data_IF_854908063301
#
_entry.id   IF_854908063301
#
_cell.length_a   1.000
_cell.length_b   1.000
_cell.length_c   1.000
_cell.angle_alpha   90.00
_cell.angle_beta   90.00
_cell.angle_gamma   90.00
#
_symmetry.space_group_name_H-M   'P 1'
#
loop_
_entity.id
_entity.type
_entity.pdbx_description
1 polymer ?
#
# COMPACT_ATOMS: atom_id res chain seq x y z
N UNK A 1 2.97 -10.79 36.47
CA UNK A 1 3.05 -10.63 34.79
C UNK A 1 3.65 -9.22 34.48
N UNK A 2 3.91 -8.14 35.52
CA UNK A 2 4.09 -6.62 35.07
C UNK A 2 5.18 -6.75 35.08
N UNK A 3 6.02 -7.27 35.47
CA UNK A 3 7.63 -6.93 35.72
C UNK A 3 8.45 -6.93 34.48
N UNK A 4 8.09 -8.17 33.28
CA UNK A 4 8.56 -7.75 32.19
C UNK A 4 8.54 -6.49 31.45
N UNK A 5 7.59 -5.87 31.47
CA UNK A 5 7.11 -4.71 30.64
C UNK A 5 7.83 -3.34 30.94
N UNK A 6 8.60 -3.09 32.18
CA UNK A 6 8.85 -1.98 32.93
C UNK A 6 10.42 -1.86 32.51
N UNK A 7 11.15 -2.86 32.67
CA UNK A 7 12.80 -3.31 32.14
C UNK A 7 13.13 -2.91 30.42
N UNK A 8 11.51 -2.70 29.77
CA UNK A 8 11.73 -3.40 28.20
C UNK A 8 11.73 -1.10 27.94
N UNK A 9 11.56 -0.51 28.97
CA UNK A 9 10.85 0.66 28.54
C UNK A 9 12.32 1.83 28.78
N UNK A 10 12.89 1.34 29.40
CA UNK A 10 14.76 2.26 29.95
C UNK A 10 15.54 2.13 28.59
N UNK A 11 15.47 1.05 28.01
CA UNK A 11 16.34 0.58 26.80
C UNK A 11 15.82 1.25 25.53
N UNK A 12 15.18 1.72 25.07
CA UNK A 12 14.30 2.10 24.01
C UNK A 12 14.21 3.53 23.47
N UNK A 13 14.55 4.82 24.50
CA UNK A 13 14.10 6.31 24.22
C UNK A 13 14.76 6.60 22.53
N UNK A 14 13.68 6.72 22.17
CA UNK A 14 14.34 7.10 20.93
C UNK A 14 14.43 8.24 20.94
N UNK A 15 15.24 8.41 20.06
CA UNK A 15 16.05 9.98 19.48
C UNK A 15 15.09 10.57 19.25
N UNK A 16 14.95 11.93 19.04
CA UNK A 16 13.94 13.54 18.65
C UNK A 16 14.29 13.35 16.79
N UNK A 17 15.95 12.84 16.67
CA UNK A 17 15.71 13.02 14.67
C UNK A 17 14.90 11.40 14.45
N UNK A 18 14.68 10.37 15.18
CA UNK A 18 14.30 9.13 14.57
C UNK A 18 13.13 9.60 14.76
N UNK A 19 12.33 10.45 15.47
CA UNK A 19 11.01 11.22 15.24
C UNK A 19 10.70 12.21 14.17
N UNK A 20 11.43 12.98 14.00
CA UNK A 20 10.93 13.37 12.45
C UNK A 20 11.09 13.18 11.48
N UNK A 21 12.32 12.45 11.36
CA UNK A 21 12.49 11.27 9.95
C UNK A 21 11.24 10.21 9.66
N UNK A 22 10.40 9.56 10.79
CA UNK A 22 9.50 9.09 11.10
C UNK A 22 8.29 9.82 10.63
N UNK A 23 8.52 10.73 11.44
CA UNK A 23 6.93 12.19 11.09
C UNK A 23 7.55 12.83 9.65
N UNK A 24 8.24 13.15 8.96
CA UNK A 24 8.82 13.31 7.47
C UNK A 24 7.95 12.28 6.63
N UNK A 25 8.63 10.98 7.02
CA UNK A 25 8.19 9.41 6.05
C UNK A 25 6.53 9.90 6.15
N UNK A 26 5.96 9.75 6.81
CA UNK A 26 4.47 9.63 6.92
C UNK A 26 3.70 11.07 6.10
N UNK A 27 3.89 12.29 6.34
CA UNK A 27 3.97 13.03 5.83
C UNK A 27 4.15 13.19 3.88
N UNK A 28 4.97 12.89 3.56
CA UNK A 28 5.44 12.73 2.42
C UNK A 28 4.35 11.18 1.96
N UNK A 29 4.68 10.31 2.27
CA UNK A 29 3.68 8.86 1.96
C UNK A 29 1.96 9.29 2.05
N UNK A 30 1.69 10.28 3.30
CA UNK A 30 0.20 10.84 3.19
C UNK A 30 -0.06 11.77 1.60
N UNK A 31 0.46 12.65 1.49
CA UNK A 31 0.70 13.09 -0.02
C UNK A 31 0.48 12.49 -1.04
N UNK A 32 1.59 11.37 -1.39
CA UNK A 32 1.40 10.78 -2.42
C UNK A 32 0.50 9.85 -2.40
N UNK A 33 0.14 8.90 -1.43
CA UNK A 33 -0.65 8.09 -1.00
C UNK A 33 -2.13 8.47 -1.49
N UNK A 34 -2.57 9.75 -0.56
CA UNK A 34 -3.84 10.07 -1.17
C UNK A 34 -3.92 10.96 -2.30
N UNK A 35 -2.92 11.73 -3.32
CA UNK A 35 -2.99 12.04 -4.49
C UNK A 35 -3.33 11.35 -5.66
N UNK A 36 -2.27 10.04 -5.44
CA UNK A 36 -2.37 9.02 -6.58
C UNK A 36 -3.43 7.84 -6.62
N UNK A 37 -3.84 7.78 -5.47
CA UNK A 37 -5.26 6.84 -5.14
C UNK A 37 -6.48 7.56 -5.14
N UNK A 38 -6.62 8.76 -4.64
CA UNK A 38 -7.81 9.52 -5.18
C UNK A 38 -8.07 10.29 -6.94
N UNK A 39 -6.57 10.38 -7.39
CA UNK A 39 -6.73 10.55 -8.98
C UNK A 39 -7.24 9.35 -9.22
N UNK A 40 -7.03 7.73 -9.13
CA UNK A 40 -7.03 7.13 -9.67
C UNK A 40 -8.39 6.15 -9.03
N UNK A 41 -8.83 6.39 -8.13
CA UNK A 41 -10.18 6.08 -7.73
C UNK A 41 -11.35 6.90 -9.09
N UNK A 42 -10.92 8.07 -8.81
CA UNK A 42 -11.46 9.10 -9.89
C UNK A 42 -11.75 8.29 -10.89
N UNK A 43 -10.80 8.60 -11.63
CA UNK A 43 -10.90 7.71 -13.63
C UNK A 43 -11.22 6.55 -13.29
N UNK A 44 -10.95 5.68 -12.48
CA UNK A 44 -11.92 3.90 -12.57
C UNK A 44 -13.10 4.48 -12.43
N UNK A 45 -13.83 4.93 -11.58
CA UNK A 45 -15.12 5.43 -11.76
C UNK A 45 -15.55 6.15 -12.84
N UNK A 46 -14.87 6.86 -13.48
CA UNK A 46 -15.58 7.40 -14.55
C UNK A 46 -15.48 6.84 -15.72
N UNK A 47 -14.84 5.52 -15.54
CA UNK A 47 -14.61 5.01 -17.01
C UNK A 47 -15.11 3.45 -16.97
N UNK A 48 -16.18 3.00 -15.81
CA UNK A 48 -17.03 2.05 -15.46
C UNK A 48 -17.34 1.19 -17.04
N UNK A 49 -17.38 1.82 -18.06
CA UNK A 49 -17.96 1.39 -18.83
C UNK A 49 -17.04 0.03 -20.03
N UNK A 50 -15.35 0.09 -19.09
CA UNK A 50 -14.62 -0.37 -19.79
C UNK A 50 -13.95 -1.82 -18.91
N UNK A 51 -14.65 -1.88 -17.85
CA UNK A 51 -14.08 -2.59 -16.93
C UNK A 51 -14.09 -4.19 -17.07
N UNK A 52 -12.50 -3.91 -17.02
CA UNK A 52 -11.68 -5.38 -17.22
C UNK A 52 -11.70 -5.80 -15.60
N UNK A 53 -11.50 -7.49 -15.47
CA UNK A 53 -11.02 -8.00 -13.87
C UNK A 53 -9.70 -7.00 -13.46
N UNK A 54 -9.03 -7.03 -14.10
CA UNK A 54 -7.93 -5.88 -13.20
C UNK A 54 -8.43 -4.46 -12.96
N UNK A 55 -9.10 -4.03 -13.85
CA UNK A 55 -9.27 -2.72 -13.19
C UNK A 55 -10.05 -2.60 -12.26
N UNK A 56 -11.23 -3.91 -11.39
CA UNK A 56 -11.93 -4.07 -10.63
C UNK A 56 -11.10 -4.20 -9.64
N UNK A 57 -10.21 -4.62 -9.27
CA UNK A 57 -9.13 -5.07 -8.49
C UNK A 57 -8.01 -3.62 -8.54
N UNK A 58 -7.48 -3.26 -9.64
CA UNK A 58 -7.05 -1.75 -9.22
C UNK A 58 -8.19 -0.57 -8.03
N UNK A 59 -9.09 -0.26 -8.66
CA UNK A 59 -10.36 0.32 -7.83
C UNK A 59 -10.42 -0.14 -6.73
N UNK A 60 -10.58 -1.06 -6.16
CA UNK A 60 -10.67 -1.70 -4.91
C UNK A 60 -9.11 -1.59 -4.31
N UNK A 61 -7.95 -1.41 -4.61
CA UNK A 61 -6.80 -1.50 -4.07
C UNK A 61 -6.65 0.11 -3.65
N UNK A 62 -7.43 1.10 -4.73
CA UNK A 62 -7.15 2.52 -4.34
C UNK A 62 -8.15 2.58 -3.22
N UNK A 63 -9.27 1.82 -3.33
CA UNK A 63 -10.20 2.05 -1.76
C UNK A 63 -9.63 1.70 -0.63
N UNK A 64 -9.07 0.78 -0.64
CA UNK A 64 -8.82 0.07 0.91
C UNK A 64 -6.97 0.95 0.75
N UNK A 65 -6.31 1.70 -0.12
CA UNK A 65 -4.66 2.73 0.45
C UNK A 65 -5.79 4.23 1.16
N UNK A 66 -6.97 4.71 0.06
CA UNK A 66 -7.43 5.70 0.63
C UNK A 66 -8.37 5.46 2.30
N UNK A 67 -8.65 4.47 2.05
CA UNK A 67 -8.83 4.15 4.03
C UNK A 67 -7.75 3.69 4.92
N UNK A 68 -6.98 3.46 4.75
CA UNK A 68 -5.50 3.71 5.68
C UNK A 68 -4.75 5.34 5.47
N UNK A 69 -4.71 6.24 4.47
CA UNK A 69 -4.77 7.49 4.21
C UNK A 69 -5.92 8.02 5.30
N UNK A 70 -6.89 7.70 6.12
CA UNK A 70 -7.47 8.50 6.57
C UNK A 70 -6.84 8.52 7.93
N UNK A 71 -6.36 7.78 8.30
CA UNK A 71 -5.49 7.56 9.57
C UNK A 71 -3.89 7.83 9.57
N UNK A 72 -3.33 7.67 8.49
CA UNK A 72 -1.79 8.45 8.48
C UNK A 72 -1.84 9.83 9.24
N UNK A 73 -2.52 10.76 9.53
CA UNK A 73 -2.21 12.07 10.20
C UNK A 73 -2.06 11.58 11.35
N UNK A 74 -2.79 10.52 12.06
CA UNK A 74 -2.84 10.22 13.52
C UNK A 74 -1.16 9.98 13.87
N UNK A 75 -0.88 9.11 12.64
CA UNK A 75 0.81 8.26 13.09
C UNK A 75 1.51 9.64 12.96
N UNK A 76 1.26 10.82 12.11
CA UNK A 76 2.42 11.92 11.95
C UNK A 76 2.49 12.48 13.43
N UNK A 77 1.22 13.01 14.21
CA UNK A 77 1.15 13.35 15.56
C UNK A 77 1.84 12.47 16.37
N UNK A 78 1.87 11.40 16.43
CA UNK A 78 2.12 10.25 17.10
C UNK A 78 4.10 10.61 17.44
N UNK A 79 4.40 10.87 16.11
CA UNK A 79 5.79 10.62 15.97
C UNK A 79 6.28 12.27 16.38
N UNK A 80 5.97 13.57 16.16
CA UNK A 80 5.76 14.73 16.64
C UNK A 80 5.35 15.24 17.85
N UNK A 81 4.40 13.99 18.84
CA UNK A 81 4.18 14.19 20.06
C UNK A 81 5.26 13.68 20.83
N UNK A 82 6.61 12.68 20.66
CA UNK A 82 7.45 12.03 21.14
C UNK A 82 6.87 10.57 21.51
N UNK A 83 6.42 10.27 20.50
CA UNK A 83 5.29 8.90 21.01
C UNK A 83 4.32 8.64 22.38
N UNK A 84 3.88 10.19 22.34
CA UNK A 84 2.36 10.21 22.86
C UNK A 84 1.50 9.74 21.76
N UNK A 85 0.13 9.25 22.80
CA UNK A 85 -1.07 8.77 21.59
C UNK A 85 -2.27 10.20 22.32
N UNK A 86 -2.27 11.43 21.35
CA UNK A 86 -3.22 12.28 22.69
C UNK A 86 -5.21 11.91 22.02
N UNK A 87 -4.90 10.47 21.43
CA UNK A 87 -6.52 10.58 20.59
C UNK A 87 -7.48 9.47 21.70
N UNK A 88 -6.82 8.92 21.96
CA UNK A 88 -7.89 7.79 23.05
C UNK A 88 -7.75 6.69 22.34
N UNK A 89 -8.57 6.11 22.67
CA UNK A 89 -8.84 4.23 22.47
C UNK A 89 -9.34 3.83 21.08
N UNK A 90 -10.32 5.01 20.83
CA UNK A 90 -11.47 4.54 20.06
C UNK A 90 -10.12 4.54 18.19
N UNK A 91 -9.55 5.77 18.17
CA UNK A 91 -8.57 6.01 17.12
C UNK A 91 -7.62 4.95 17.36
N UNK A 92 -6.69 4.82 18.20
CA UNK A 92 -5.84 3.78 18.21
C UNK A 92 -6.66 2.43 17.47
N UNK A 93 -7.67 2.21 18.02
CA UNK A 93 -8.15 0.37 17.78
C UNK A 93 -8.67 1.04 16.15
N UNK A 94 -9.05 1.76 15.26
CA UNK A 94 -8.97 2.30 14.23
C UNK A 94 -8.23 2.59 13.42
N UNK A 95 -6.92 3.20 13.94
CA UNK A 95 -5.54 2.65 13.58
C UNK A 95 -5.14 1.50 12.85
N UNK A 96 -5.14 1.01 13.68
CA UNK A 96 -5.04 -0.75 13.43
C UNK A 96 -5.11 -1.38 12.84
N UNK A 97 -7.03 -1.09 12.89
CA UNK A 97 -7.78 -2.34 12.34
C UNK A 97 -7.64 -1.47 10.55
N UNK A 98 -7.45 -0.21 10.15
CA UNK A 98 -6.79 -0.12 8.96
C UNK A 98 -5.75 0.02 8.14
N UNK A 99 -5.04 -0.11 8.99
CA UNK A 99 -3.37 -0.71 8.43
C UNK A 99 -3.48 -1.79 8.28
N UNK A 100 -4.12 -3.03 9.20
CA UNK A 100 -3.98 -4.17 8.56
C UNK A 100 -5.01 -4.68 7.56
N UNK A 101 -6.46 -3.83 7.65
CA UNK A 101 -6.99 -3.88 6.55
C UNK A 101 -6.22 -4.01 5.00
N UNK A 102 -5.90 -2.37 5.24
CA UNK A 102 -4.94 -1.94 3.86
C UNK A 102 -3.97 -3.21 3.67
N UNK A 103 -2.81 -3.88 4.25
CA UNK A 103 -1.75 -4.48 4.11
C UNK A 103 -2.33 -5.80 3.62
N UNK A 104 -3.67 -6.60 3.83
CA UNK A 104 -4.12 -7.77 4.04
C UNK A 104 -5.08 -7.66 2.73
N UNK A 105 -5.91 -6.54 2.66
CA UNK A 105 -6.43 -6.12 1.44
C UNK A 105 -5.43 -5.99 0.04
N UNK A 106 -4.50 -5.06 0.37
CA UNK A 106 -3.79 -4.97 -1.06
C UNK A 106 -2.82 -6.25 -1.30
N UNK A 107 -2.35 -7.10 -0.72
CA UNK A 107 -1.61 -8.50 -0.64
C UNK A 107 -3.05 -9.48 -1.33
N UNK A 108 -3.96 -9.49 -1.14
CA UNK A 108 -4.91 -10.23 -1.93
C UNK A 108 -5.28 -9.70 -3.29
N UNK A 109 -5.78 -8.43 -3.16
CA UNK A 109 -5.88 -8.14 -4.76
C UNK A 109 -4.57 -8.09 -5.46
N UNK A 110 -3.13 -7.84 -5.21
CA UNK A 110 -2.61 -7.77 -6.23
C UNK A 110 -2.02 -8.94 -6.37
N UNK A 111 -2.85 -10.94 -5.51
CA UNK A 111 -2.48 -11.56 -5.84
C UNK A 111 -3.75 -11.93 -6.96
N UNK A 112 -4.34 -11.52 -6.98
CA UNK A 112 -5.51 -11.77 -7.81
C UNK A 112 -5.27 -10.83 -9.33
N UNK A 113 -4.72 -9.52 -9.17
CA UNK A 113 -4.42 -9.15 -10.25
C UNK A 113 -3.18 -10.60 -11.16
N UNK A 114 -2.54 -11.02 -10.32
CA UNK A 114 -1.37 -11.84 -10.56
C UNK A 114 -1.77 -13.16 -11.54
N UNK A 115 -3.13 -13.95 -10.76
CA UNK A 115 -3.83 -14.61 -11.42
C UNK A 115 -5.24 -14.33 -12.68
N UNK A 116 -5.01 -13.04 -12.66
CA UNK A 116 -5.75 -12.81 -13.75
C UNK A 116 -5.35 -12.31 -15.00
N UNK A 117 -3.64 -12.03 -14.67
CA UNK A 117 -2.76 -12.08 -15.95
C UNK A 117 -2.08 -13.12 -16.11
N UNK A 118 -2.13 -14.50 -15.35
CA UNK A 118 -1.90 -16.04 -15.77
C UNK A 118 -3.13 -16.46 -16.77
N UNK A 119 -4.25 -16.32 -16.29
CA UNK A 119 -5.52 -16.72 -17.47
C UNK A 119 -5.59 -16.15 -18.30
N UNK A 120 -5.18 -15.14 -18.34
CA UNK A 120 -4.92 -13.82 -19.50
C UNK A 120 -3.90 -14.28 -20.32
N UNK A 121 -2.76 -14.55 -20.09
CA UNK A 121 -2.07 -15.40 -20.71
C UNK A 121 -1.82 -16.40 -21.29
N UNK A 122 -1.84 -17.88 -20.38
CA UNK A 122 -1.50 -18.84 -20.12
C UNK A 122 -2.82 -19.43 -20.74
N UNK A 123 -3.74 -19.16 -20.56
CA UNK A 123 -5.12 -19.75 -20.68
C UNK A 123 -6.32 -18.72 -21.47
N UNK A 124 -5.71 -18.37 -22.70
CA UNK A 124 -6.62 -17.14 -23.08
C UNK A 124 -8.24 -17.43 -23.38
N UNK A 125 -8.27 -18.54 -23.97
CA UNK A 125 -9.66 -19.09 -24.77
C UNK A 125 -10.52 -19.43 -23.30
N UNK A 126 -9.83 -20.55 -22.86
CA UNK A 126 -10.64 -21.03 -21.76
C UNK A 126 -11.22 -20.05 -20.84
N UNK A 127 -10.17 -18.80 -20.19
CA UNK A 127 -10.46 -17.81 -19.52
C UNK A 127 -11.52 -17.09 -19.97
N UNK A 128 -11.78 -16.65 -21.05
CA UNK A 128 -13.26 -15.73 -21.09
C UNK A 128 -14.12 -15.47 -20.29
N UNK A 129 -14.80 -16.71 -19.88
CA UNK A 129 -16.33 -17.09 -19.41
C UNK A 129 -15.63 -16.67 -18.13
N UNK A 130 -14.52 -17.06 -17.05
CA UNK A 130 -14.17 -17.03 -16.27
C UNK A 130 -13.89 -15.34 -15.80
N UNK A 131 -13.51 -14.57 -16.76
CA UNK A 131 -12.86 -13.33 -16.77
C UNK A 131 -13.75 -12.07 -16.62
N UNK A 132 -14.63 -12.57 -16.29
CA UNK A 132 -15.73 -11.10 -16.18
C UNK A 132 -15.86 -10.29 -15.35
N UNK A 133 -16.19 -9.15 -15.36
CA UNK A 133 -15.94 -7.79 -14.22
C UNK A 133 -17.09 -8.34 -12.69
N UNK A 134 -18.22 -9.17 -13.42
CA UNK A 134 -18.89 -9.69 -11.94
C UNK A 134 -18.04 -10.35 -11.47
N UNK A 135 -17.66 -11.09 -11.74
CA UNK A 135 -16.77 -12.27 -10.76
C UNK A 135 -15.64 -11.35 -10.03
N UNK A 136 -14.88 -10.42 -10.43
CA UNK A 136 -13.67 -9.90 -9.89
C UNK A 136 -14.65 -8.92 -8.67
N UNK A 137 -15.55 -8.41 -9.16
CA UNK A 137 -16.71 -7.52 -8.21
C UNK A 137 -16.90 -8.58 -6.77
N UNK A 138 -17.43 -9.98 -7.04
CA UNK A 138 -17.78 -10.72 -6.16
C UNK A 138 -16.43 -10.82 -5.54
N UNK A 139 -15.53 -11.42 -6.03
CA UNK A 139 -14.21 -11.77 -5.41
C UNK A 139 -13.75 -10.58 -4.38
N UNK A 140 -13.70 -9.59 -4.91
CA UNK A 140 -13.41 -8.53 -4.12
C UNK A 140 -14.57 -8.31 -2.96
N UNK A 141 -15.88 -8.25 -2.83
CA UNK A 141 -16.63 -8.24 -1.73
C UNK A 141 -16.33 -9.58 -0.82
N UNK A 142 -16.06 -10.43 -1.65
CA UNK A 142 -15.68 -11.87 -0.45
C UNK A 142 -14.41 -11.31 0.38
N UNK A 143 -13.26 -10.97 -0.13
CA UNK A 143 -12.17 -10.46 0.45
C UNK A 143 -12.19 -9.36 1.48
N UNK A 144 -13.16 -8.45 0.63
CA UNK A 144 -13.46 -7.48 2.16
C UNK A 144 -14.13 -8.26 3.36
N UNK A 145 -15.11 -9.08 3.06
CA UNK A 145 -15.55 -9.57 4.11
C UNK A 145 -14.55 -10.60 4.94
N UNK A 146 -14.07 -11.03 4.05
CA UNK A 146 -12.71 -12.12 4.98
C UNK A 146 -12.06 -11.51 5.91
N UNK A 147 -11.40 -10.46 5.27
CA UNK A 147 -10.16 -9.62 5.65
C UNK A 147 -10.89 -8.98 6.62
N UNK A 148 -11.63 -8.49 6.56
CA UNK A 148 -12.37 -6.96 7.36
C UNK A 148 -13.03 -8.07 8.75
N UNK A 149 -13.54 -9.24 8.89
CA UNK A 149 -13.99 -10.24 9.77
C UNK A 149 -12.34 -10.87 9.88
N UNK A 150 -11.52 -10.58 10.08
CA UNK A 150 -10.37 -11.61 10.26
C UNK A 150 -9.74 -10.87 11.37
N UNK A 151 -9.59 -9.33 10.81
CA UNK A 151 -8.82 -8.36 11.37
C UNK A 151 -10.13 -7.39 12.86
N UNK A 152 -11.63 -7.49 12.74
CA UNK A 152 -12.37 -7.03 13.59
C UNK A 152 -12.16 -7.92 15.00
N UNK A 153 -11.41 -8.64 15.59
CA UNK A 153 -10.41 -8.47 17.04
C UNK A 153 -9.79 -6.80 17.33
N UNK A 154 -9.61 -6.63 16.51
CA UNK A 154 -8.23 -5.32 16.61
C UNK A 154 -9.20 -4.03 17.16
N UNK A 155 -10.83 -3.94 16.57
CA UNK A 155 -11.57 -3.19 17.21
C UNK A 155 -12.64 -3.47 18.47
N UNK A 156 -12.30 -4.81 18.68
CA UNK A 156 -12.80 -5.29 20.11
C UNK A 156 -12.11 -5.26 21.19
N UNK A 157 -10.99 -5.27 21.27
CA UNK A 157 -9.70 -5.14 22.18
C UNK A 157 -9.14 -3.85 22.72
N UNK A 158 -9.01 -4.29 23.49
CA UNK A 158 -8.34 -2.63 23.93
C UNK A 158 -6.40 -2.51 23.66
N UNK A 159 -6.55 -1.52 22.84
CA UNK A 159 -5.00 -0.89 21.94
C UNK A 159 -4.34 0.13 22.65
N UNK A 160 -5.06 1.20 23.90
CA UNK A 160 -4.44 1.82 24.87
C UNK A 160 -3.49 1.59 25.67
N UNK A 161 -2.57 2.07 26.59
CA UNK A 161 -1.83 1.73 27.50
C UNK A 161 -1.09 2.52 28.27
N UNK A 162 -0.99 2.91 29.31
CA UNK A 162 -0.32 4.08 30.21
C UNK A 162 1.02 3.70 30.50
N UNK A 163 1.89 4.35 29.78
CA UNK A 163 3.38 3.59 30.25
C UNK A 163 4.07 5.10 30.96
N UNK A 164 4.31 5.23 31.74
CA UNK A 164 5.45 6.43 32.74
C UNK A 164 4.78 7.72 32.15
N UNK A 165 3.54 7.54 32.54
CA UNK A 165 2.94 9.19 32.13
C UNK A 165 2.54 9.33 30.60
N UNK A 166 2.38 8.14 29.93
CA UNK A 166 2.40 8.74 29.13
C UNK A 166 1.12 7.70 27.93
N UNK A 167 0.47 8.02 26.97
CA UNK A 167 -0.44 6.58 26.52
C UNK A 167 0.07 6.64 25.47
N UNK A 168 0.36 4.95 25.47
CA UNK A 168 0.72 4.44 23.92
C UNK A 168 0.35 3.22 23.53
N UNK A 169 0.05 3.81 21.76
CA UNK A 169 -1.37 2.85 21.20
C UNK A 169 -0.28 1.46 20.77
N UNK A 170 -0.36 0.88 21.26
CA UNK A 170 0.12 -1.06 20.59
C UNK A 170 0.09 -0.96 19.32
N UNK A 171 -1.27 -1.15 18.66
CA UNK A 171 -1.25 -1.10 17.47
C UNK A 171 0.21 -0.52 16.45
N UNK A 172 0.43 0.51 16.68
CA UNK A 172 1.31 1.58 16.07
C UNK A 172 2.58 0.76 15.98
N UNK A 173 3.64 -0.06 17.14
CA UNK A 173 4.49 -0.49 17.00
C UNK A 173 4.97 -1.73 18.45
N UNK A 174 3.44 -2.43 19.15
CA UNK A 174 3.81 -2.89 20.24
C UNK A 174 3.10 -3.96 20.27
N UNK A 175 2.91 -4.81 19.32
CA UNK A 175 1.64 -5.49 19.20
C UNK A 175 2.04 -6.95 20.43
N UNK A 176 0.91 -7.60 21.10
CA UNK A 176 1.17 -8.58 21.89
C UNK A 176 1.62 -9.93 20.76
N UNK A 177 2.74 -10.41 21.35
CA UNK A 177 3.15 -11.73 20.63
C UNK A 177 2.17 -12.98 20.98
N UNK A 178 1.77 -13.49 20.53
CA UNK A 178 0.88 -15.19 20.07
C UNK A 178 1.55 -15.82 19.49
N UNK A 179 1.51 -17.26 19.55
CA UNK A 179 2.09 -18.32 18.84
C UNK A 179 0.67 -18.43 17.80
N UNK A 180 -0.72 -18.14 18.04
CA UNK A 180 -1.73 -17.83 16.97
C UNK A 180 -1.02 -17.22 16.35
N UNK A 181 -0.51 -15.55 16.36
CA UNK A 181 -0.14 -14.82 15.41
C UNK A 181 0.57 -15.22 14.26
N UNK A 182 1.33 -16.34 14.53
CA UNK A 182 2.50 -16.75 14.11
C UNK A 182 1.64 -17.73 12.79
N UNK A 183 1.18 -18.17 13.20
CA UNK A 183 0.45 -18.85 12.09
C UNK A 183 -0.68 -18.54 11.52
N UNK A 184 -1.26 -17.34 11.79
CA UNK A 184 -2.00 -16.65 10.80
C UNK A 184 -1.45 -15.71 10.23
N UNK A 185 -0.31 -15.26 10.28
CA UNK A 185 1.02 -14.41 9.71
C UNK A 185 1.59 -15.26 8.33
N UNK A 186 1.68 -16.64 9.20
CA UNK A 186 2.46 -17.24 7.88
C UNK A 186 1.18 -17.69 6.57
N UNK A 187 0.22 -18.26 7.11
CA UNK A 187 -1.17 -18.28 5.97
C UNK A 187 -1.13 -17.12 5.46
N UNK A 188 -1.86 -16.08 5.81
CA UNK A 188 -2.23 -15.34 5.19
C UNK A 188 -1.19 -14.36 4.34
N UNK A 189 -0.41 -14.35 4.68
CA UNK A 189 1.21 -13.58 3.55
C UNK A 189 1.42 -14.72 2.66
N UNK A 190 1.99 -16.24 3.47
CA UNK A 190 2.69 -17.29 2.08
C UNK A 190 1.71 -17.51 1.61
N UNK A 191 0.39 -18.16 1.52
CA UNK A 191 -0.52 -18.18 0.46
C UNK A 191 -0.55 -17.47 -0.67
N UNK A 192 -0.91 -16.09 -0.76
CA UNK A 192 -0.91 -14.73 -1.53
C UNK A 192 0.49 -14.98 -2.09
N UNK A 193 1.48 -14.83 -1.54
CA UNK A 193 3.19 -14.72 -1.68
C UNK A 193 3.18 -16.14 -2.98
N UNK A 194 3.14 -17.39 -2.48
CA UNK A 194 3.23 -17.93 -3.78
C UNK A 194 2.36 -18.84 -4.63
N UNK A 195 1.31 -18.34 -4.43
CA UNK A 195 0.29 -18.23 -5.52
C UNK A 195 0.69 -17.14 -6.52
N UNK A 196 1.02 -15.46 -6.42
CA UNK A 196 1.67 -14.69 -7.01
C UNK A 196 2.85 -15.06 -7.83
N UNK A 197 3.68 -15.93 -7.28
CA UNK A 197 5.13 -16.13 -7.08
C UNK A 197 5.02 -17.47 -8.54
N UNK A 198 3.83 -18.56 -8.45
CA UNK A 198 3.77 -19.29 -9.05
C UNK A 198 3.00 -18.62 -10.35
N UNK A 199 1.87 -18.10 -10.28
CA UNK A 199 1.35 -17.53 -11.36
C UNK A 199 2.86 -16.88 -12.64
N UNK A 200 3.44 -16.18 -11.94
CA UNK A 200 4.39 -15.29 -12.94
C UNK A 200 5.73 -16.26 -13.81
N UNK A 201 6.04 -17.53 -12.66
CA UNK A 201 6.50 -18.38 -13.21
C UNK A 201 6.15 -18.76 -14.11
N UNK A 202 4.74 -19.36 -14.15
CA UNK A 202 3.91 -20.16 -15.25
C UNK A 202 3.74 -19.28 -16.58
N UNK A 203 3.60 -17.60 -16.11
CA UNK A 203 3.66 -16.52 -17.20
C UNK A 203 5.11 -16.50 -18.29
N UNK A 204 6.02 -16.57 -17.47
CA UNK A 204 7.37 -16.73 -18.02
C UNK A 204 7.53 -17.95 -18.94
N UNK A 205 7.41 -19.26 -18.16
CA UNK A 205 7.54 -20.35 -19.14
C UNK A 205 6.67 -20.13 -20.10
N UNK A 206 5.49 -20.03 -19.83
CA UNK A 206 4.47 -19.70 -21.45
C UNK A 206 5.09 -19.11 -22.53
N UNK A 207 5.92 -17.74 -22.09
CA UNK A 207 5.84 -16.30 -22.74
C UNK A 207 7.39 -16.98 -23.31
N UNK A 208 8.22 -17.91 -23.03
CA UNK A 208 9.50 -18.53 -23.58
C UNK A 208 9.19 -19.33 -24.21
N UNK A 209 8.11 -20.30 -24.42
CA UNK A 209 7.67 -21.74 -24.94
C UNK A 209 6.94 -21.23 -26.30
N UNK A 210 7.23 -20.05 -26.97
CA UNK A 210 7.00 -19.83 -28.46
C UNK A 210 5.30 -19.30 -28.75
N UNK A 211 4.59 -19.41 -27.67
CA UNK A 211 3.24 -19.00 -27.62
C UNK A 211 3.58 -17.82 -28.53
N UNK A 212 2.49 -17.73 -29.26
CA UNK A 212 2.10 -16.35 -30.42
C UNK A 212 1.38 -15.64 -29.51
N UNK A 213 2.10 -14.72 -28.35
CA UNK A 213 1.53 -13.87 -27.35
C UNK A 213 1.84 -12.83 -28.83
N UNK A 214 1.12 -11.77 -28.22
CA UNK A 214 0.65 -10.40 -29.17
C UNK A 214 1.98 -9.66 -28.13
N UNK A 215 2.88 -9.07 -29.34
CA UNK A 215 4.25 -8.27 -28.13
C UNK A 215 3.17 -7.57 -27.35
N UNK A 216 2.73 -6.72 -27.33
CA UNK A 216 2.36 -5.51 -26.18
C UNK A 216 1.82 -6.14 -25.20
N UNK A 217 0.96 -7.84 -25.68
CA UNK A 217 0.55 -8.30 -24.41
C UNK A 217 1.73 -9.09 -23.74
N UNK A 218 2.56 -9.40 -24.12
CA UNK A 218 3.94 -9.91 -23.74
C UNK A 218 4.69 -8.75 -22.38
N UNK A 219 4.66 -7.72 -23.26
CA UNK A 219 5.85 -6.28 -22.44
C UNK A 219 4.24 -5.98 -21.40
N UNK A 220 3.01 -5.76 -21.48
CA UNK A 220 2.44 -5.52 -20.41
C UNK A 220 2.50 -6.58 -19.40
N UNK A 221 2.47 -7.77 -19.42
CA UNK A 221 2.54 -8.70 -18.53
C UNK A 221 3.88 -8.49 -17.33
N UNK A 222 4.86 -8.57 -18.62
CA UNK A 222 6.35 -8.35 -17.49
C UNK A 222 6.41 -7.05 -16.88
N UNK A 223 5.97 -6.13 -17.07
CA UNK A 223 5.65 -4.98 -16.28
C UNK A 223 4.93 -5.24 -15.09
N UNK A 224 3.79 -5.82 -15.25
CA UNK A 224 2.89 -6.24 -14.31
C UNK A 224 3.38 -7.07 -13.06
N UNK A 225 4.24 -7.83 -13.60
CA UNK A 225 5.06 -8.96 -13.31
C UNK A 225 6.31 -8.11 -11.98
N UNK A 226 6.84 -7.13 -12.84
CA UNK A 226 8.16 -6.73 -11.82
C UNK A 226 7.46 -5.55 -11.07
N UNK A 227 6.50 -4.96 -11.39
CA UNK A 227 5.58 -3.78 -10.40
C UNK A 227 5.00 -4.46 -9.10
N UNK A 228 4.50 -5.78 -9.80
CA UNK A 228 3.72 -6.47 -8.66
C UNK A 228 5.02 -6.90 -7.42
N UNK A 229 6.07 -7.54 -8.33
CA UNK A 229 6.90 -8.19 -6.91
C UNK A 229 7.87 -6.96 -6.50
N UNK A 230 7.97 -6.04 -6.94
CA UNK A 230 8.89 -5.33 -6.25
C UNK A 230 8.12 -4.58 -5.26
N UNK A 231 6.47 -4.49 -5.30
CA UNK A 231 6.00 -4.13 -3.97
C UNK A 231 5.60 -5.14 -2.79
N UNK A 232 5.76 -6.34 -3.38
CA UNK A 232 5.45 -7.84 -1.91
C UNK A 232 7.02 -7.76 -1.60
N UNK A 233 8.14 -7.56 -2.29
CA UNK A 233 9.24 -7.45 -1.88
C UNK A 233 9.92 -6.26 -1.08
N UNK A 234 9.60 -5.09 -1.34
CA UNK A 234 10.16 -3.72 -0.92
C UNK A 234 9.27 -3.73 0.81
N UNK A 235 7.46 -3.61 0.33
CA UNK A 235 6.36 -3.50 1.26
C UNK A 235 6.17 -4.74 2.23
N UNK A 236 5.63 -5.63 1.65
CA UNK A 236 5.41 -6.62 2.74
C UNK A 236 6.18 -8.00 3.17
N UNK A 237 7.40 -8.56 2.27
CA UNK A 237 8.17 -9.28 2.87
C UNK A 237 8.96 -8.74 4.23
N UNK A 238 9.37 -7.78 4.12
CA UNK A 238 10.36 -7.35 5.26
C UNK A 238 9.17 -6.81 6.87
N UNK A 239 8.22 -6.76 6.62
CA UNK A 239 7.11 -6.65 7.49
C UNK A 239 6.98 -7.81 7.89
N UNK A 240 6.81 -8.92 7.49
CA UNK A 240 6.12 -10.26 7.45
C UNK A 240 7.29 -10.61 8.40
N UNK A 241 8.29 -10.55 7.61
CA UNK A 241 10.19 -11.37 8.05
C UNK A 241 10.49 -10.92 9.75
N UNK A 242 10.06 -9.39 9.80
CA UNK A 242 10.35 -8.97 10.89
C UNK A 242 9.44 -9.17 12.23
N UNK A 243 8.32 -9.15 11.59
CA UNK A 243 7.07 -9.73 12.27
C UNK A 243 7.69 -11.31 13.17
N UNK A 244 7.98 -11.87 12.61
CA UNK A 244 7.69 -13.47 12.79
C UNK A 244 9.17 -13.38 13.38
N UNK A 245 10.34 -12.64 13.34
CA UNK A 245 11.52 -12.73 13.69
C UNK A 245 10.87 -11.94 15.66
N UNK A 246 10.10 -10.68 15.78
CA UNK A 246 9.82 -10.09 17.01
C UNK A 246 9.33 -11.31 17.78
N UNK A 247 8.20 -11.88 16.92
CA UNK A 247 7.06 -12.72 17.82
C UNK A 247 8.35 -13.96 18.43
N UNK A 248 8.83 -14.60 17.75
CA UNK A 248 10.04 -15.48 18.44
C UNK A 248 11.14 -14.81 19.19
N UNK A 249 11.31 -14.05 18.88
CA UNK A 249 12.59 -13.69 20.45
C UNK A 249 11.57 -12.88 21.79
N UNK A 250 10.11 -12.20 21.12
CA UNK A 250 9.60 -11.53 22.43
C UNK A 250 9.75 -13.23 23.59
N UNK A 251 9.18 -14.07 23.09
CA UNK A 251 8.70 -15.72 23.81
C UNK A 251 9.52 -16.12 24.52
N UNK A 252 11.14 -16.07 24.51
CA UNK A 252 11.74 -17.10 24.92
C UNK A 252 13.13 -16.21 26.20
N UNK A 253 13.59 -15.03 25.79
CA UNK A 253 14.89 -15.10 26.57
C UNK A 253 14.84 -13.47 27.14
N UNK A 254 15.65 -12.92 28.39
CA UNK A 254 16.44 -11.89 28.10
C UNK A 254 16.83 -11.30 27.20
N UNK A 255 16.48 -10.83 26.73
CA UNK A 255 17.02 -10.33 25.48
C UNK A 255 17.62 -9.03 25.94
N UNK A 256 19.29 -8.38 25.04
CA UNK A 256 19.99 -7.65 25.27
C UNK A 256 19.42 -6.11 25.35
N UNK A 257 19.45 -5.07 26.20
CA UNK A 257 18.59 -3.91 25.70
C UNK A 257 18.94 -3.17 23.83
N UNK A 258 20.35 -3.22 23.63
CA UNK A 258 20.83 -3.25 22.20
C UNK A 258 19.87 -3.92 21.33
N UNK A 259 19.74 -5.36 21.73
CA UNK A 259 18.40 -6.42 20.95
C UNK A 259 17.11 -5.82 20.62
N UNK A 260 16.61 -5.26 22.04
CA UNK A 260 15.21 -4.61 22.14
C UNK A 260 15.30 -3.18 21.48
N UNK A 261 16.27 -2.73 21.24
CA UNK A 261 16.14 -1.39 20.61
C UNK A 261 16.18 -1.55 19.21
N UNK A 262 17.26 -2.30 18.53
CA UNK A 262 17.33 -3.15 17.10
C UNK A 262 15.78 -3.02 16.78
N UNK A 263 15.48 -4.39 17.17
CA UNK A 263 13.63 -4.90 16.84
C UNK A 263 13.01 -3.70 17.20
N UNK A 264 12.48 -2.99 18.33
CA UNK A 264 11.81 -1.65 17.91
C UNK A 264 11.87 -0.85 16.28
N UNK A 265 13.71 -0.56 16.34
CA UNK A 265 13.64 0.19 15.16
C UNK A 265 13.08 -0.54 13.84
N UNK A 266 13.35 -1.74 13.93
CA UNK A 266 13.56 -2.65 12.62
C UNK A 266 11.77 -2.46 12.50
N UNK A 267 11.10 -2.50 13.57
CA UNK A 267 9.38 -2.89 13.51
C UNK A 267 8.78 -1.66 12.73
N UNK A 268 9.29 -0.62 13.19
CA UNK A 268 9.34 0.68 12.73
C UNK A 268 9.16 0.74 10.96
N UNK A 269 10.82 0.64 10.81
CA UNK A 269 11.42 0.77 9.46
C UNK A 269 10.01 -0.32 8.41
N UNK A 270 10.15 -1.26 8.95
CA UNK A 270 9.33 -2.58 8.25
C UNK A 270 7.83 -2.06 8.06
N UNK A 271 6.93 -1.26 8.92
CA UNK A 271 5.68 -0.67 9.17
C UNK A 271 5.94 0.70 8.38
N UNK A 272 6.65 1.34 8.48
CA UNK A 272 7.21 2.43 7.07
C UNK A 272 7.13 1.62 5.83
N UNK A 273 8.02 0.85 5.46
CA UNK A 273 7.91 -0.24 4.16
C UNK A 273 6.41 -0.50 3.81
N UNK A 274 5.48 -0.95 4.90
CA UNK A 274 4.52 -1.48 4.33
C UNK A 274 3.76 -0.40 4.04
N UNK A 275 3.63 0.86 4.72
CA UNK A 275 2.79 1.84 4.20
C UNK A 275 2.91 2.32 3.09
N UNK A 276 4.31 2.58 2.05
CA UNK A 276 4.54 3.04 1.08
C UNK A 276 3.88 1.90 -0.12
N UNK A 277 3.20 0.64 0.39
CA UNK A 277 2.55 0.19 -0.66
C UNK A 277 1.76 1.10 -1.32
N UNK A 278 0.52 2.26 -0.69
CA UNK A 278 -0.42 3.32 -0.90
C UNK A 278 0.55 4.04 -2.37
N UNK A 279 1.82 4.64 -1.98
CA UNK A 279 2.56 5.60 -2.71
C UNK A 279 2.90 4.56 -4.02
N UNK A 280 3.08 3.30 -3.61
CA UNK A 280 3.49 2.80 -5.18
C UNK A 280 2.45 2.26 -5.90
N UNK A 281 1.39 2.04 -5.40
CA UNK A 281 -0.13 1.63 -6.26
C UNK A 281 0.09 2.77 -7.63
N UNK A 282 -0.30 3.44 -7.79
CA UNK A 282 -0.56 4.49 -8.65
C UNK A 282 0.82 4.35 -9.58
N UNK A 283 1.47 4.66 -9.05
CA UNK A 283 3.15 4.08 -9.73
C UNK A 283 2.73 2.28 -10.72
N UNK A 284 1.88 1.44 -10.81
CA UNK A 284 1.66 0.81 -10.84
C UNK A 284 0.29 0.59 -11.75
N UNK A 285 -0.57 1.43 -11.38
CA UNK A 285 -1.94 1.99 -12.14
C UNK A 285 -1.30 2.38 -13.54
N UNK A 286 -0.27 3.31 -13.18
CA UNK A 286 0.21 4.33 -14.80
C UNK A 286 1.12 2.70 -15.63
N UNK A 287 1.49 1.97 -15.30
CA UNK A 287 1.40 0.87 -16.07
C UNK A 287 0.62 -0.30 -16.33
N UNK A 288 0.04 -0.49 -15.67
CA UNK A 288 -1.06 -1.84 -16.01
C UNK A 288 -2.49 -1.32 -16.68
N UNK A 289 -2.93 -0.03 -16.12
CA UNK A 289 -4.50 0.53 -16.55
C UNK A 289 -3.83 1.52 -17.89
N UNK A 290 -4.10 0.87 -18.94
CA UNK A 290 -3.60 2.36 -20.18
C UNK A 290 -4.74 3.38 -19.97
N UNK A 291 -5.74 3.08 -19.56
CA UNK A 291 -6.80 4.36 -19.87
C UNK A 291 -6.45 4.99 -18.84
N UNK A 292 -5.63 4.84 -17.57
CA UNK A 292 -5.26 5.58 -16.38
C UNK A 292 -3.84 6.50 -17.30
N UNK A 293 -3.27 5.68 -17.77
CA UNK A 293 -1.86 6.32 -18.24
C UNK A 293 -2.67 7.76 -19.38
N UNK A 294 -3.33 7.08 -20.08
CA UNK A 294 -3.96 8.20 -20.92
C UNK A 294 -4.52 9.44 -20.70
N UNK A 295 -5.13 9.00 -19.43
CA UNK A 295 -5.92 10.01 -18.95
C UNK A 295 -5.04 11.25 -17.92
N UNK A 296 -4.01 10.39 -17.65
CA UNK A 296 -2.81 11.50 -16.94
C UNK A 296 -1.84 11.78 -18.17
N UNK A 297 -1.47 11.44 -19.21
CA UNK A 297 -0.99 11.99 -20.18
C UNK A 297 -1.53 13.14 -20.84
N UNK A 298 -3.10 13.16 -20.99
CA UNK A 298 -4.11 14.23 -21.38
C UNK A 298 -4.09 15.57 -20.97
N UNK A 299 -4.45 14.88 -19.32
CA UNK A 299 -3.83 16.19 -18.42
C UNK A 299 -2.44 16.75 -18.30
N UNK A 300 -1.67 16.04 -18.63
CA UNK A 300 -0.58 17.13 -18.98
C UNK A 300 -0.08 17.41 -20.01
N UNK A 301 -0.61 17.11 -20.91
CA UNK A 301 -0.66 17.70 -22.51
C UNK A 301 -1.33 18.88 -22.75
N UNK A 302 -2.73 18.87 -22.21
CA UNK A 302 -3.65 20.00 -22.20
C UNK A 302 -3.53 20.91 -21.68
N UNK A 303 -2.37 20.77 -19.96
CA UNK A 303 -1.79 21.71 -19.36
C UNK A 303 -0.76 22.57 -20.17
N UNK A 304 0.01 21.23 -21.27
CA UNK A 304 1.27 22.06 -21.98
C UNK A 304 0.99 22.98 -23.20
N UNK A 305 -0.60 22.64 -23.59
CA UNK A 305 -1.17 23.46 -25.01
C UNK A 305 -1.39 24.90 -24.13
N UNK A 306 -2.24 25.06 -23.16
CA UNK A 306 -2.75 25.69 -22.19
C UNK A 306 -1.87 27.09 -22.38
N UNK A 307 -0.62 26.74 -21.61
CA UNK A 307 0.78 27.14 -21.18
C UNK A 307 1.17 27.73 -22.84
N UNK A 308 0.96 26.83 -23.92
CA UNK A 308 2.12 27.54 -25.01
C UNK A 308 0.86 28.55 -25.13
N UNK A 309 -0.05 28.68 -25.21
CA UNK A 309 -1.40 29.26 -25.72
C UNK A 309 -1.24 30.67 -25.24
N UNK A 310 -1.46 30.76 -23.95
CA UNK A 310 -1.44 32.03 -22.66
C UNK A 310 0.41 32.35 -23.31
N UNK A 311 1.39 31.70 -23.86
CA UNK A 311 2.91 32.40 -24.01
C UNK A 311 2.44 32.91 -25.07
N UNK A 312 1.95 32.43 -26.08
CA UNK A 312 1.92 33.25 -27.41
C UNK A 312 0.57 34.22 -27.51
N UNK A 313 -0.34 33.77 -27.32
CA UNK A 313 -1.41 35.60 -26.73
C UNK A 313 -0.27 36.49 -25.98
N UNK A 314 0.02 36.17 -24.78
CA UNK A 314 0.74 37.33 -24.53
C UNK A 314 1.86 38.25 -25.39
N UNK A 315 2.60 37.67 -26.20
CA UNK A 315 3.83 37.77 -27.17
C UNK A 315 2.62 38.72 -28.37
N UNK A 316 1.74 37.98 -28.97
CA UNK A 316 0.75 39.19 -29.67
C UNK A 316 0.69 39.95 -29.39
N UNK A 317 0.13 40.13 -28.04
CA UNK A 317 -0.64 41.73 -27.19
C UNK A 317 1.00 42.99 -27.44
N UNK A 318 2.48 42.42 -26.60
CA UNK A 318 3.19 43.08 -26.19
C UNK A 318 3.62 43.32 -28.42
N UNK A 319 3.56 42.57 -29.05
CA UNK A 319 3.78 42.70 -30.37
C UNK A 319 2.88 44.04 -31.11
N UNK A 320 1.86 43.93 -31.01
CA UNK A 320 0.30 45.06 -30.87
C UNK A 320 0.55 46.46 -30.33
N UNK A 321 1.02 46.22 -29.02
CA UNK A 321 1.35 47.47 -28.70
C UNK A 321 2.45 48.39 -28.86
N UNK A 322 3.56 47.61 -29.66
CA UNK A 322 4.82 48.44 -29.64
C UNK A 322 4.58 49.13 -31.36
N UNK A 323 3.74 48.18 -32.03
CA UNK A 323 3.43 48.67 -33.52
C UNK A 323 2.39 50.03 -33.64
N UNK A 324 2.05 50.27 -32.43
CA UNK A 324 0.88 51.61 -32.05
C UNK A 324 1.57 52.48 -31.53
N UNK A 325 2.56 52.53 -30.93
CA UNK A 325 3.49 53.79 -30.58
C UNK A 325 4.75 54.32 -31.51
N UNK A 326 4.17 54.05 -32.55
CA UNK A 326 5.65 54.07 -34.05
C UNK A 326 4.14 54.79 -35.33
N UNK A 327 3.05 55.40 -34.79
CA UNK A 327 2.53 56.26 -35.42
C UNK A 327 1.77 57.60 -34.67
#
# INVERSE_FOLDING_TARGET
>A
PNFSLETSDQCGKETHLENILFATFYFLDFILAFVGNALALWLFIRDQKSGTPANVFLMHLAVADLSFVLVLPTRLVYHFSGNHWPFGEIPCRLTGFLFYLNMYASIYFLMCISVDRFLAIVHPVKSIKLRRSLYAHVACAFLWVVVGVAMAPLLLSVQTVEMNNTTVCLQLYREKASRHALVSLAVAFTFPFVTTVTCYLLIIRSLKSGNRVEKHLKEKAIKTIIMVLMIFLICFVPYHVNRYIYILHYNGTKTSCETQRALALSNRIASCLTSLNGAFDPVMYFFVAEKFREALCNLFCVRKTMTLSQTYEGKTNESSLSAKSEL
#
